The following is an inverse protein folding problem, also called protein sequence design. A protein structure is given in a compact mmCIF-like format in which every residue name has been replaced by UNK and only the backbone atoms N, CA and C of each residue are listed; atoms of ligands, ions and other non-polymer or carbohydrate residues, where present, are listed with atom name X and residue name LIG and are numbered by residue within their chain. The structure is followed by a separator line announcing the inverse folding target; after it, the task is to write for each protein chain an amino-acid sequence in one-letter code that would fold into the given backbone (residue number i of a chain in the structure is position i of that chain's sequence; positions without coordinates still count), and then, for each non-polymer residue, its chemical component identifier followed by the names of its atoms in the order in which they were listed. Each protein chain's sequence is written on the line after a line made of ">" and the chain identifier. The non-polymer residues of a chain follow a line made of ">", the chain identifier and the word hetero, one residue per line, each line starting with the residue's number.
data_IF_899374124785
#
_entry.id   IF_899374124785
#
_cell.length_a   1.000
_cell.length_b   1.000
_cell.length_c   1.000
_cell.angle_alpha   90.00
_cell.angle_beta   90.00
_cell.angle_gamma   90.00
#
_symmetry.space_group_name_H-M   'P 1'
#
loop_
_entity.id
_entity.type
_entity.pdbx_description
1 polymer ?
#
# COMPACT_ATOMS: atom_id res chain seq x y z
N UNK A 1 -51.64 -35.16 -15.47
CA UNK A 1 -51.38 -33.85 -14.63
C UNK A 1 -49.86 -33.59 -14.43
N UNK A 2 -49.74 -34.75 -13.55
CA UNK A 2 -48.77 -34.94 -12.37
C UNK A 2 -47.32 -35.47 -13.37
N UNK A 3 -47.14 -35.31 -14.54
CA UNK A 3 -45.60 -35.48 -15.32
C UNK A 3 -45.40 -33.82 -15.52
N UNK A 4 -46.43 -32.93 -15.99
CA UNK A 4 -45.72 -31.39 -15.98
C UNK A 4 -45.26 -30.82 -14.63
N UNK A 5 -46.03 -31.48 -13.79
CA UNK A 5 -45.81 -30.73 -12.28
C UNK A 5 -44.29 -31.02 -11.60
N UNK A 6 -44.09 -32.46 -12.00
CA UNK A 6 -42.69 -32.69 -11.77
C UNK A 6 -41.37 -32.27 -12.13
N UNK A 7 -41.61 -31.74 -13.67
CA UNK A 7 -40.96 -30.89 -14.60
C UNK A 7 -40.99 -29.58 -13.51
N UNK A 8 -41.64 -28.91 -13.67
CA UNK A 8 -41.97 -27.61 -12.98
C UNK A 8 -40.95 -27.86 -11.39
N UNK A 9 -41.30 -28.08 -10.79
CA UNK A 9 -40.60 -28.67 -9.76
C UNK A 9 -38.97 -28.72 -9.51
N UNK A 10 -38.59 -29.63 -10.65
CA UNK A 10 -36.99 -29.50 -10.98
C UNK A 10 -36.57 -28.15 -11.60
N UNK A 11 -37.68 -27.62 -12.62
CA UNK A 11 -36.90 -26.65 -13.09
C UNK A 11 -36.86 -25.43 -11.68
N UNK A 12 -37.95 -25.11 -10.51
CA UNK A 12 -37.59 -24.46 -9.39
C UNK A 12 -36.81 -24.66 -8.36
N UNK A 13 -36.07 -25.93 -8.17
CA UNK A 13 -35.14 -26.23 -7.98
C UNK A 13 -34.09 -26.26 -8.30
N UNK A 14 -33.68 -26.15 -9.56
CA UNK A 14 -32.51 -26.01 -10.46
C UNK A 14 -32.64 -24.04 -10.10
N UNK A 15 -33.52 -23.66 -10.31
CA UNK A 15 -33.13 -21.91 -9.91
C UNK A 15 -32.73 -21.48 -8.00
N UNK A 16 -33.46 -22.35 -7.70
CA UNK A 16 -33.11 -21.87 -6.19
C UNK A 16 -31.88 -22.22 -5.99
N UNK A 17 -31.60 -23.19 -6.47
CA UNK A 17 -29.81 -24.06 -5.92
C UNK A 17 -28.86 -22.52 -6.72
N UNK A 18 -29.19 -22.44 -7.99
CA UNK A 18 -28.09 -21.66 -8.95
C UNK A 18 -28.54 -20.02 -7.95
N UNK A 19 -29.57 -19.77 -7.33
CA UNK A 19 -29.27 -18.36 -6.96
C UNK A 19 -28.79 -18.52 -5.25
N UNK A 20 -28.65 -19.43 -4.69
CA UNK A 20 -27.58 -19.70 -3.75
C UNK A 20 -26.38 -19.20 -3.57
N UNK A 21 -26.43 -19.44 -4.78
CA UNK A 21 -24.60 -19.48 -4.95
C UNK A 21 -24.18 -17.92 -4.94
N UNK A 22 -25.37 -17.05 -5.31
CA UNK A 22 -25.31 -15.56 -5.56
C UNK A 22 -25.43 -15.13 -4.16
N UNK A 23 -25.90 -16.00 -3.09
CA UNK A 23 -26.45 -15.07 -1.69
C UNK A 23 -25.37 -15.79 -0.44
N UNK A 24 -24.18 -16.20 -0.61
CA UNK A 24 -23.48 -16.78 0.02
C UNK A 24 -22.25 -16.07 0.27
N UNK A 25 -22.40 -15.19 -1.25
CA UNK A 25 -20.90 -14.17 -1.07
C UNK A 25 -21.75 -12.72 -0.42
N UNK A 26 -22.33 -12.49 0.81
CA UNK A 26 -23.10 -11.71 2.12
C UNK A 26 -21.46 -11.50 2.34
N UNK A 27 -21.74 -10.10 1.78
CA UNK A 27 -19.80 -9.48 1.88
C UNK A 27 -19.90 -9.05 3.17
N UNK A 28 -18.59 -10.11 4.28
CA UNK A 28 -18.28 -9.46 5.37
C UNK A 28 -17.40 -7.90 4.41
N UNK A 29 -17.56 -6.99 4.37
CA UNK A 29 -17.06 -5.49 4.49
C UNK A 29 -16.91 -5.42 5.61
N UNK A 30 -15.12 -6.30 5.63
CA UNK A 30 -14.70 -5.15 6.58
C UNK A 30 -14.27 -3.46 6.70
N UNK A 31 -14.81 -2.80 7.20
CA UNK A 31 -15.05 -1.37 7.02
C UNK A 31 -13.54 -0.78 6.35
N UNK A 32 -13.78 0.02 5.78
CA UNK A 32 -12.63 0.60 5.36
C UNK A 32 -11.36 1.01 6.65
N UNK A 33 -10.39 0.06 6.80
CA UNK A 33 -9.51 0.83 7.89
C UNK A 33 -8.52 1.65 7.33
N UNK A 34 -8.21 2.87 6.85
CA UNK A 34 -7.28 3.58 6.61
C UNK A 34 -6.02 3.23 7.05
N UNK A 35 -5.82 2.05 7.51
CA UNK A 35 -4.32 1.38 7.37
C UNK A 35 -3.81 1.08 5.86
N UNK A 36 -3.68 2.26 4.69
CA UNK A 36 -3.14 2.10 3.69
C UNK A 36 -2.96 3.50 2.82
N UNK A 37 -2.15 3.95 2.86
CA UNK A 37 -1.66 5.44 2.06
C UNK A 37 -1.21 5.49 0.50
N UNK A 38 -1.84 5.29 -0.15
CA UNK A 38 -1.22 5.32 -1.79
C UNK A 38 -0.12 6.23 -1.64
N UNK A 39 1.73 6.15 -1.90
CA UNK A 39 2.40 7.35 -1.98
C UNK A 39 2.67 7.57 -3.09
N UNK A 40 2.29 8.98 -3.39
CA UNK A 40 2.37 9.68 -4.41
C UNK A 40 4.00 9.50 -4.79
N UNK A 41 4.34 8.70 -6.32
CA UNK A 41 6.03 8.96 -6.62
C UNK A 41 5.95 10.22 -7.82
N UNK A 42 6.87 10.85 -7.73
CA UNK A 42 7.59 11.66 -8.48
C UNK A 42 8.57 11.00 -9.57
N UNK A 43 7.50 10.75 -10.96
CA UNK A 43 8.36 10.46 -12.19
C UNK A 43 9.89 9.84 -12.01
N UNK A 44 10.19 8.41 -12.21
CA UNK A 44 11.41 7.96 -12.64
C UNK A 44 11.68 6.60 -11.82
N UNK A 45 11.31 6.16 -10.46
CA UNK A 45 11.36 5.00 -9.81
C UNK A 45 9.86 4.65 -9.51
N UNK A 46 9.79 3.22 -8.46
CA UNK A 46 8.87 2.61 -8.23
C UNK A 46 9.24 2.46 -6.67
N UNK A 47 8.31 2.60 -6.03
CA UNK A 47 8.51 2.45 -4.45
C UNK A 47 7.75 1.48 -3.87
N UNK A 48 8.39 0.11 -3.56
CA UNK A 48 7.86 -1.16 -3.04
C UNK A 48 7.68 -0.90 -1.59
N UNK A 49 7.57 -2.49 -0.77
CA UNK A 49 7.60 -2.47 0.42
C UNK A 49 7.94 -1.53 1.54
N UNK A 50 6.64 -1.18 1.53
CA UNK A 50 7.02 0.45 2.36
C UNK A 50 6.25 0.11 3.38
N UNK A 51 7.16 -0.11 4.66
CA UNK A 51 7.01 -0.48 6.29
C UNK A 51 6.98 0.87 7.12
N UNK A 52 5.51 1.05 7.76
CA UNK A 52 5.66 1.99 9.11
C UNK A 52 6.37 1.48 10.51
N UNK A 53 7.50 1.31 10.42
CA UNK A 53 8.54 1.24 11.56
C UNK A 53 7.52 2.14 13.12
N UNK A 54 7.00 1.11 13.98
CA UNK A 54 6.56 1.86 15.08
C UNK A 54 7.05 1.82 16.20
N UNK A 55 7.34 3.04 17.07
CA UNK A 55 8.18 2.71 18.71
C UNK A 55 7.70 1.35 19.56
N UNK A 56 8.68 0.86 19.37
CA UNK A 56 8.00 -0.20 20.38
C UNK A 56 7.72 -0.43 21.90
N UNK A 57 7.71 0.69 22.15
CA UNK A 57 6.73 0.91 23.67
C UNK A 57 5.90 1.98 23.59
N UNK A 58 5.73 2.73 22.36
CA UNK A 58 4.53 3.57 21.80
C UNK A 58 4.12 3.41 20.60
N UNK A 59 3.01 2.31 20.16
CA UNK A 59 2.80 2.40 18.93
C UNK A 59 2.16 3.34 18.51
N UNK A 60 1.67 4.46 19.34
CA UNK A 60 1.61 5.68 18.18
C UNK A 60 2.70 6.96 17.62
N UNK A 61 3.62 6.35 17.41
CA UNK A 61 4.93 6.99 17.36
C UNK A 61 5.67 6.13 16.55
N UNK A 62 6.07 6.49 15.02
CA UNK A 62 6.32 6.30 13.89
C UNK A 62 8.13 6.54 14.27
N UNK A 63 8.86 5.58 14.15
CA UNK A 63 10.30 5.55 14.41
C UNK A 63 10.50 5.18 13.32
N UNK A 64 10.63 4.63 12.35
CA UNK A 64 10.74 4.97 10.71
C UNK A 64 10.15 4.67 9.66
N UNK A 65 10.66 4.91 8.44
CA UNK A 65 9.79 4.88 6.98
C UNK A 65 10.46 4.42 6.43
N UNK A 66 10.49 2.90 5.98
CA UNK A 66 11.43 2.34 5.25
C UNK A 66 10.43 1.36 3.97
N UNK A 67 11.37 1.61 2.74
CA UNK A 67 10.23 1.01 1.80
C UNK A 67 11.65 0.40 0.83
N UNK A 68 11.72 -0.22 -0.20
CA UNK A 68 12.62 -0.24 -1.65
C UNK A 68 12.14 0.54 -2.46
N UNK A 69 13.52 1.27 -3.57
CA UNK A 69 12.89 1.80 -4.32
C UNK A 69 13.95 1.44 -5.56
N UNK A 70 13.74 1.37 -6.93
CA UNK A 70 14.49 1.16 -8.38
C UNK A 70 13.95 1.96 -8.97
N UNK A 71 14.48 1.93 -10.01
CA UNK A 71 14.09 2.93 -11.26
C UNK A 71 13.24 2.80 -12.25
N UNK A 72 12.22 2.95 -12.74
CA UNK A 72 10.86 2.83 -13.33
C UNK A 72 11.34 1.85 -14.82
N UNK A 73 12.54 2.76 -15.38
CA UNK A 73 13.77 2.34 -16.77
C UNK A 73 15.04 2.49 -16.44
N UNK A 74 15.67 1.50 -17.08
CA UNK A 74 17.17 1.27 -17.19
C UNK A 74 17.96 0.44 -15.53
N UNK A 75 18.97 1.48 -14.96
CA UNK A 75 20.16 0.83 -14.31
C UNK A 75 20.31 1.75 -13.28
N UNK A 76 20.14 3.40 -13.72
CA UNK A 76 20.12 3.93 -12.89
C UNK A 76 19.10 4.25 -10.75
N UNK A 77 20.24 3.74 -10.24
CA UNK A 77 19.94 3.43 -9.09
C UNK A 77 20.11 4.77 -8.08
N UNK A 78 18.80 5.20 -7.15
CA UNK A 78 18.62 6.09 -6.63
C UNK A 78 19.68 6.90 -5.48
N UNK A 79 20.32 7.57 -5.60
CA UNK A 79 21.00 8.59 -4.79
C UNK A 79 20.48 9.65 -3.99
N UNK A 80 19.91 10.00 -3.98
CA UNK A 80 18.87 11.22 -3.17
C UNK A 80 17.73 10.86 -2.99
N UNK A 81 17.24 10.50 -1.58
CA UNK A 81 15.43 10.21 -1.56
C UNK A 81 15.05 11.06 -0.02
N UNK A 82 14.25 11.66 -0.74
CA UNK A 82 13.39 12.54 0.25
C UNK A 82 11.51 12.29 0.41
N UNK A 83 11.55 12.38 1.78
CA UNK A 83 10.00 12.06 2.38
C UNK A 83 9.20 13.17 2.64
N UNK A 84 8.07 13.46 2.44
CA UNK A 84 6.81 14.45 2.94
C UNK A 84 5.85 13.39 3.87
N UNK A 85 5.51 13.64 4.98
CA UNK A 85 4.59 12.92 5.90
C UNK A 85 3.38 13.72 6.04
N UNK A 86 3.02 14.90 5.50
CA UNK A 86 2.21 15.73 5.26
C UNK A 86 1.83 16.57 4.33
N UNK A 87 0.89 16.82 3.31
CA UNK A 87 0.62 17.51 1.83
C UNK A 87 1.37 19.13 3.01
N UNK A 88 2.20 19.86 1.63
CA UNK A 88 2.81 20.86 2.31
C UNK A 88 3.96 20.85 3.33
N UNK A 89 4.00 19.89 3.94
CA UNK A 89 4.95 19.58 5.06
C UNK A 89 6.43 20.33 4.52
N UNK A 90 6.99 19.51 5.83
CA UNK A 90 9.01 19.09 6.04
C UNK A 90 9.45 18.37 4.88
N UNK A 91 10.14 18.50 4.59
CA UNK A 91 11.13 17.04 3.29
C UNK A 91 11.87 16.40 4.54
N UNK A 92 12.01 14.97 4.90
CA UNK A 92 12.64 14.25 5.55
C UNK A 92 13.73 13.67 4.54
N UNK A 93 15.23 13.45 4.68
CA UNK A 93 16.00 12.85 4.20
C UNK A 93 16.29 11.48 4.52
N UNK A 94 16.15 10.65 3.86
CA UNK A 94 16.26 8.83 3.98
C UNK A 94 17.66 8.50 3.59
N UNK A 95 18.05 8.10 4.50
CA UNK A 95 19.16 6.85 4.36
C UNK A 95 19.01 5.71 3.50
N UNK A 96 20.39 6.23 2.55
CA UNK A 96 19.73 5.35 1.31
C UNK A 96 21.19 3.69 1.66
N UNK A 97 20.84 2.11 1.79
CA UNK A 97 21.69 1.42 1.51
C UNK A 97 21.09 0.34 0.14
N UNK A 98 22.38 0.06 -0.54
CA UNK A 98 22.41 -1.07 -1.54
C UNK A 98 21.77 -2.47 -1.53
N UNK A 99 20.81 -2.58 -1.78
CA UNK A 99 20.27 -3.86 -1.56
C UNK A 99 20.53 -4.96 -3.29
N UNK A 100 19.76 -5.51 -3.85
CA UNK A 100 20.41 -5.77 -5.48
C UNK A 100 19.42 -5.08 -6.20
N UNK A 101 20.79 -4.50 -6.82
CA UNK A 101 20.94 -3.64 -7.59
C UNK A 101 20.34 -3.61 -9.05
N UNK A 102 19.17 -2.78 -9.19
CA UNK A 102 18.97 -1.65 -8.98
C UNK A 102 18.69 -0.43 -8.16
N UNK A 103 17.80 -1.92 -6.99
CA UNK A 103 17.25 -1.38 -6.60
C UNK A 103 18.16 -0.93 -4.87
N UNK A 104 17.27 0.08 -4.09
CA UNK A 104 18.03 0.17 -3.14
C UNK A 104 17.18 0.30 -1.86
N UNK A 105 16.97 0.36 -0.23
CA UNK A 105 16.73 0.45 -0.01
C UNK A 105 16.43 1.27 1.10
N UNK A 106 15.25 2.51 1.15
CA UNK A 106 15.78 3.44 2.02
C UNK A 106 15.03 3.30 3.30
N UNK A 107 15.45 4.12 4.37
CA UNK A 107 15.10 4.55 5.50
C UNK A 107 15.32 6.20 5.81
N UNK A 108 13.91 6.46 6.63
CA UNK A 108 13.67 7.80 6.73
C UNK A 108 13.24 7.96 8.37
N UNK A 109 14.07 8.04 9.42
CA UNK A 109 13.78 8.36 10.62
C UNK A 109 13.72 9.19 11.23
N UNK A 110 12.47 9.11 12.13
CA UNK A 110 12.03 10.30 13.21
C UNK A 110 11.99 10.19 14.41
N UNK A 111 12.18 11.19 14.83
CA UNK A 111 12.66 11.37 16.78
C UNK A 111 11.27 11.43 17.12
N UNK A 112 10.48 11.85 16.73
CA UNK A 112 8.56 11.59 17.62
C UNK A 112 8.07 12.42 16.78
N UNK A 113 7.43 11.52 15.44
CA UNK A 113 6.28 11.77 14.50
C UNK A 113 5.39 10.86 14.93
N UNK A 114 4.32 11.20 15.25
CA UNK A 114 2.59 10.92 15.76
C UNK A 114 2.41 9.89 14.74
N UNK A 115 1.65 8.86 14.47
CA UNK A 115 1.15 8.08 13.42
C UNK A 115 -0.03 8.93 13.24
N UNK A 116 -0.27 9.60 13.65
CA UNK A 116 -1.66 10.10 13.53
C UNK A 116 -1.46 11.42 12.96
N UNK A 117 -0.34 12.30 12.37
CA UNK A 117 -0.14 13.08 12.00
C UNK A 117 0.27 12.99 10.65
N UNK A 118 0.87 11.48 10.31
CA UNK A 118 1.01 10.93 9.03
C UNK A 118 -0.32 11.21 8.01
N UNK A 119 -0.11 11.98 7.53
CA UNK A 119 -1.62 12.54 6.40
C UNK A 119 -1.36 12.31 5.19
N UNK A 120 0.24 12.16 4.35
CA UNK A 120 0.89 11.81 3.35
C UNK A 120 1.82 11.29 3.23
N UNK A 121 2.10 10.54 2.28
CA UNK A 121 3.31 9.97 1.93
C UNK A 121 3.67 10.14 0.33
N UNK A 122 4.23 11.68 0.73
CA UNK A 122 5.18 11.77 -0.89
C UNK A 122 6.65 11.70 -1.09
N UNK A 123 6.93 11.06 -2.14
CA UNK A 123 8.46 10.86 -1.85
C UNK A 123 9.05 11.20 -3.76
N UNK A 124 9.96 11.78 -2.91
CA UNK A 124 11.12 12.12 -4.03
C UNK A 124 12.35 11.69 -4.07
N UNK A 125 12.67 11.24 -5.18
CA UNK A 125 13.93 10.37 -5.68
C UNK A 125 14.59 10.92 -6.83
N UNK A 126 15.73 10.81 -6.77
CA UNK A 126 17.21 11.50 -7.77
C UNK A 126 18.21 10.53 -7.76
N UNK A 127 18.27 10.57 -9.09
CA UNK A 127 19.50 9.64 -9.25
C UNK A 127 21.12 10.05 -9.39
N UNK A 128 21.00 11.83 -8.98
CA UNK A 128 22.33 12.71 -8.62
C UNK A 128 21.62 13.21 -7.16
N UNK A 129 22.67 13.50 -6.75
CA UNK A 129 22.96 14.07 -5.77
C UNK A 129 22.05 15.56 -5.18
N UNK A 130 22.21 16.46 -6.35
CA UNK A 130 22.12 17.36 -6.43
C UNK A 130 20.95 18.16 -7.35
N UNK A 131 19.99 18.18 -7.35
CA UNK A 131 18.98 18.00 -8.36
C UNK A 131 19.03 19.45 -9.16
#
# INVERSE_FOLDING_TARGET
>A
MFRNFKFLLAILAIIVVAGSAYAFAAANTVPDTNAGYAASVVSGYTVTNIVYDLDATDPTIVDAITFDIAPTSGSQKAVLVKVQTVTAGSWTTCTLVDGTLPQVAATCTYGALPLANVTALNVLASGVADP
#
